data_IF_243324364378
#
_entry.id   IF_243324364378
#
_cell.length_a   1.000
_cell.length_b   1.000
_cell.length_c   1.000
_cell.angle_alpha   90.00
_cell.angle_beta   90.00
_cell.angle_gamma   90.00
#
_symmetry.space_group_name_H-M   'P 1'
#
loop_
_entity.id
_entity.type
_entity.pdbx_description
1 polymer ?
#
# COMPACT_ATOMS: atom_id res chain seq x y z
N UNK A 1 -3.85 7.69 -1.80
CA UNK A 1 -3.87 8.37 -3.45
C UNK A 1 -5.32 8.48 -3.44
N UNK A 2 -5.59 9.49 -4.06
CA UNK A 2 -6.69 10.11 -4.04
C UNK A 2 -6.81 10.61 -5.87
N UNK A 3 -7.00 9.74 -6.42
CA UNK A 3 -7.13 8.98 -7.54
C UNK A 3 -8.67 8.80 -8.44
N UNK A 4 -9.61 9.26 -7.33
CA UNK A 4 -10.78 9.01 -7.36
C UNK A 4 -11.68 10.23 -6.88
N UNK A 5 -12.99 11.08 -7.44
CA UNK A 5 -13.27 11.96 -6.44
C UNK A 5 -13.91 11.92 -5.26
N UNK A 6 -13.38 10.41 -4.52
CA UNK A 6 -14.49 10.28 -3.70
C UNK A 6 -13.39 10.25 -2.52
N UNK A 7 -12.18 10.87 -2.75
CA UNK A 7 -11.80 11.15 -0.72
C UNK A 7 -11.53 12.69 -1.17
N UNK A 8 -11.41 13.53 -2.35
CA UNK A 8 -10.78 14.61 -2.34
C UNK A 8 -10.08 14.45 -2.68
N UNK A 9 -9.14 16.25 -3.55
CA UNK A 9 -7.95 16.53 -4.19
C UNK A 9 -6.85 15.98 -2.83
N UNK A 10 -6.09 15.61 -3.08
CA UNK A 10 -4.47 15.96 -2.64
C UNK A 10 -4.25 17.40 -3.21
N UNK A 11 -4.04 18.12 -1.98
CA UNK A 11 -3.11 19.37 -2.15
C UNK A 11 -1.71 19.01 -1.82
N UNK A 12 -0.47 19.02 -2.60
CA UNK A 12 1.19 18.66 -2.46
C UNK A 12 1.53 20.25 -1.60
N UNK A 13 2.27 19.62 -0.73
CA UNK A 13 2.52 20.99 -0.01
C UNK A 13 4.26 21.42 -0.50
N UNK A 14 4.79 20.45 -0.40
CA UNK A 14 6.46 19.87 -0.65
C UNK A 14 6.40 18.32 -1.01
N UNK A 15 7.34 18.30 -1.72
CA UNK A 15 8.36 17.53 -2.50
C UNK A 15 9.73 17.57 -2.71
N UNK A 16 10.51 16.41 -1.87
CA UNK A 16 11.82 16.39 -1.80
C UNK A 16 12.31 15.02 -2.62
N UNK A 17 13.18 14.66 -3.31
CA UNK A 17 13.84 13.75 -4.04
C UNK A 17 15.51 13.70 -3.54
N UNK A 18 15.97 12.52 -3.31
CA UNK A 18 17.05 12.81 -2.93
C UNK A 18 17.67 11.27 -3.33
N UNK A 19 18.94 10.82 -4.37
CA UNK A 19 19.38 9.96 -4.54
C UNK A 19 20.73 10.03 -4.34
N UNK A 20 21.45 8.41 -3.20
CA UNK A 20 22.37 8.33 -2.91
C UNK A 20 22.73 9.86 -1.53
N UNK A 21 22.01 10.34 -1.10
CA UNK A 21 22.09 10.98 -0.02
C UNK A 21 22.26 12.46 -0.97
N UNK A 22 22.21 12.56 -2.36
CA UNK A 22 21.96 13.84 -2.87
C UNK A 22 20.93 14.66 -3.56
N UNK A 23 20.62 15.64 -3.16
CA UNK A 23 19.22 16.41 -3.49
C UNK A 23 19.00 16.51 -4.88
N UNK A 24 18.07 16.05 -5.85
CA UNK A 24 17.67 15.98 -6.72
C UNK A 24 16.40 16.89 -7.74
N UNK A 25 15.99 18.01 -8.50
CA UNK A 25 15.45 18.39 -9.14
C UNK A 25 14.01 17.71 -9.47
N UNK A 26 12.96 18.19 -8.88
CA UNK A 26 11.69 17.62 -9.16
C UNK A 26 10.55 18.16 -9.69
N UNK A 27 11.13 18.94 -10.70
CA UNK A 27 10.61 19.85 -11.55
C UNK A 27 10.68 19.20 -13.26
N UNK A 28 11.38 18.64 -13.33
CA UNK A 28 11.72 18.09 -15.18
C UNK A 28 11.58 16.64 -15.18
N UNK A 29 11.09 16.20 -15.65
CA UNK A 29 11.18 14.85 -16.57
C UNK A 29 12.56 14.20 -16.35
N UNK A 30 12.63 13.10 -16.05
CA UNK A 30 14.42 12.64 -15.96
C UNK A 30 14.19 11.46 -15.38
N UNK A 31 15.23 10.93 -15.42
CA UNK A 31 15.63 9.10 -14.55
C UNK A 31 17.11 10.02 -14.00
N UNK A 32 16.75 9.31 -12.73
CA UNK A 32 17.69 9.10 -11.80
C UNK A 32 17.93 7.71 -11.34
N UNK A 33 19.28 7.42 -11.51
CA UNK A 33 19.97 5.88 -10.90
C UNK A 33 20.99 6.73 -10.01
N UNK A 34 20.88 5.58 -8.74
CA UNK A 34 21.52 5.48 -7.96
C UNK A 34 21.26 4.41 -6.70
N UNK A 35 22.08 4.16 -5.99
CA UNK A 35 21.72 3.06 -5.12
C UNK A 35 20.73 2.68 -4.03
N UNK A 36 20.57 3.93 -3.72
CA UNK A 36 19.27 4.31 -2.74
C UNK A 36 18.11 5.72 -3.23
N UNK A 37 17.04 5.62 -3.54
CA UNK A 37 16.32 6.99 -4.15
C UNK A 37 15.30 6.82 -2.74
N UNK A 38 15.24 8.19 -2.02
CA UNK A 38 14.19 8.77 -1.13
C UNK A 38 13.54 10.30 -1.37
N UNK A 39 12.70 9.65 -1.62
CA UNK A 39 11.26 10.60 -1.81
C UNK A 39 10.04 11.17 -0.44
N UNK A 40 10.13 12.25 0.32
CA UNK A 40 9.16 12.72 0.61
C UNK A 40 8.48 13.89 0.10
N UNK A 41 6.94 13.34 0.50
CA UNK A 41 6.00 14.18 0.27
C UNK A 41 5.16 15.01 1.40
N UNK A 42 4.53 15.73 1.28
CA UNK A 42 3.79 16.83 2.36
C UNK A 42 2.42 17.06 1.81
N UNK A 43 1.41 16.62 2.38
CA UNK A 43 0.29 16.88 1.26
C UNK A 43 -0.72 17.46 2.69
N UNK A 44 -2.05 17.48 1.94
CA UNK A 44 -3.02 17.59 2.81
C UNK A 44 -4.27 16.49 1.72
N UNK A 45 -4.78 15.63 2.40
CA UNK A 45 -5.93 14.99 1.48
C UNK A 45 -7.25 15.45 2.40
N UNK A 46 -7.92 16.24 2.36
CA UNK A 46 -9.49 16.86 2.97
C UNK A 46 -9.04 16.52 4.09
N UNK A 47 -9.61 16.14 5.34
CA UNK A 47 -9.17 16.77 6.85
C UNK A 47 -7.61 16.13 7.59
N UNK A 48 -7.13 15.31 6.52
CA UNK A 48 -5.79 14.59 6.74
C UNK A 48 -4.54 15.61 6.20
N UNK A 49 -3.32 15.73 7.02
CA UNK A 49 -2.40 16.17 6.47
C UNK A 49 -1.36 14.47 6.55
N UNK A 50 -1.15 14.38 5.39
CA UNK A 50 0.03 13.21 5.61
C UNK A 50 0.83 13.35 4.89
N UNK A 51 2.20 13.08 6.01
CA UNK A 51 3.95 12.77 4.96
C UNK A 51 3.69 11.38 4.75
N UNK A 52 4.42 11.22 3.78
CA UNK A 52 4.77 10.01 3.06
C UNK A 52 6.17 10.35 2.81
N UNK A 53 6.58 9.35 3.13
CA UNK A 53 8.31 8.88 2.45
C UNK A 53 8.57 7.34 2.28
N UNK A 54 8.98 7.68 0.93
CA UNK A 54 9.42 6.26 -0.02
C UNK A 54 10.98 6.25 0.11
N UNK A 55 11.03 5.11 0.05
CA UNK A 55 12.64 4.91 -0.04
C UNK A 55 12.71 3.20 -0.78
N UNK A 56 13.52 3.31 -1.81
CA UNK A 56 13.85 2.84 -2.89
C UNK A 56 15.19 2.14 -3.05
N UNK A 57 15.22 0.81 -3.14
CA UNK A 57 16.57 -0.04 -2.93
C UNK A 57 16.44 -0.47 -3.84
N UNK A 58 17.79 -1.79 -3.90
CA UNK A 58 17.66 -3.04 -5.11
C UNK A 58 16.88 -4.05 -4.89
N UNK A 59 16.76 -4.40 -3.50
CA UNK A 59 15.70 -5.15 -2.57
C UNK A 59 14.42 -4.82 -2.24
N UNK A 60 13.72 -3.90 -2.10
CA UNK A 60 12.46 -3.25 -1.81
C UNK A 60 12.07 -1.60 -1.55
N UNK A 61 10.91 -1.70 -2.15
CA UNK A 61 10.15 -0.08 -1.80
C UNK A 61 9.71 -0.53 -0.20
N UNK A 62 10.06 0.89 0.46
CA UNK A 62 9.54 1.14 1.65
C UNK A 62 8.80 2.17 1.48
N UNK A 63 7.76 1.95 2.00
CA UNK A 63 6.66 3.36 2.08
C UNK A 63 6.60 3.68 4.01
N UNK A 64 6.13 4.92 4.15
CA UNK A 64 6.20 4.87 5.56
C UNK A 64 5.17 5.97 5.17
N UNK A 65 3.65 6.01 5.61
CA UNK A 65 2.93 6.75 6.27
C UNK A 65 2.43 7.32 6.97
N UNK A 66 2.85 8.85 7.60
CA UNK A 66 2.17 9.25 8.81
C UNK A 66 0.47 10.36 8.45
N UNK A 67 -0.08 9.41 8.98
CA UNK A 67 -1.88 10.38 8.86
C UNK A 67 -2.25 11.38 9.81
N UNK A 68 -2.21 12.86 9.84
CA UNK A 68 -2.63 13.25 11.22
C UNK A 68 -3.93 13.88 10.81
N UNK A 69 -5.22 13.85 11.88
CA UNK A 69 -6.24 13.99 11.59
C UNK A 69 -6.33 15.70 11.79
N UNK A 70 -6.97 16.60 11.34
CA UNK A 70 -6.87 18.13 11.27
C UNK A 70 -7.98 18.57 12.11
N UNK A 71 -9.33 17.99 11.77
CA UNK A 71 -10.71 18.72 12.31
C UNK A 71 -11.42 16.99 12.50
N UNK A 72 -12.19 16.94 13.14
CA UNK A 72 -13.15 15.74 13.84
C UNK A 72 -14.02 15.56 12.45
N UNK A 73 -14.16 14.47 11.97
CA UNK A 73 -14.06 13.73 11.03
C UNK A 73 -15.02 12.04 10.99
N UNK A 74 -15.66 12.18 9.86
CA UNK A 74 -16.46 10.57 9.46
C UNK A 74 -15.46 10.22 8.39
N UNK A 75 -15.37 8.82 8.27
CA UNK A 75 -14.76 8.41 6.81
C UNK A 75 -16.20 7.51 6.45
N UNK A 76 -16.83 7.75 5.11
CA UNK A 76 -16.76 5.95 4.47
C UNK A 76 -16.10 4.66 4.35
N UNK A 77 -14.71 5.23 3.58
CA UNK A 77 -13.82 4.39 3.73
C UNK A 77 -12.84 5.05 3.64
N UNK A 78 -12.03 4.43 4.45
CA UNK A 78 -10.21 5.01 4.61
C UNK A 78 -9.66 3.47 4.24
N UNK A 79 -8.61 3.98 3.28
CA UNK A 79 -7.37 2.18 3.40
C UNK A 79 -5.75 3.15 3.50
N UNK A 80 -5.17 2.47 4.09
CA UNK A 80 -3.77 2.96 4.73
C UNK A 80 -3.11 2.85 3.31
N UNK A 81 -3.20 1.38 2.82
CA UNK A 81 -2.57 1.70 1.25
C UNK A 81 -2.90 0.63 -0.03
N UNK A 82 -2.66 0.60 -0.65
CA UNK A 82 -3.22 0.27 -2.13
C UNK A 82 -2.58 0.02 -3.13
N UNK A 83 -2.28 -1.53 -3.01
CA UNK A 83 -1.38 -1.70 -4.82
C UNK A 83 -2.56 -2.38 -5.95
N UNK A 84 -2.27 -2.00 -6.98
CA UNK A 84 -2.78 -2.81 -7.80
C UNK A 84 -1.67 -3.91 -8.94
N UNK A 85 -1.95 -5.08 -8.88
CA UNK A 85 -1.31 -6.09 -9.20
C UNK A 85 -1.78 -6.20 -10.93
N UNK A 86 -0.78 -6.56 -11.74
CA UNK A 86 -1.26 -6.97 -13.36
C UNK A 86 -2.35 -8.00 -13.30
N UNK A 87 -3.21 -8.05 -14.16
CA UNK A 87 -4.46 -9.30 -14.23
C UNK A 87 -3.52 -10.62 -14.17
N UNK A 88 -2.07 -10.74 -14.97
CA UNK A 88 -1.61 -12.25 -14.81
C UNK A 88 -1.56 -12.63 -13.89
N UNK A 89 -1.17 -11.94 -12.53
CA UNK A 89 -1.32 -12.41 -10.95
C UNK A 89 -2.35 -13.65 -11.02
N UNK A 90 -2.15 -14.71 -10.29
CA UNK A 90 -3.18 -15.90 -10.57
C UNK A 90 -3.35 -16.93 -9.52
N UNK A 91 -2.38 -16.14 -8.19
CA UNK A 91 -2.31 -16.65 -7.52
C UNK A 91 -1.90 -15.59 -6.06
N UNK A 92 -2.59 -15.78 -4.45
CA UNK A 92 -2.01 -15.37 -3.75
C UNK A 92 -1.75 -16.44 -2.56
N UNK A 93 -0.89 -15.70 -1.79
CA UNK A 93 -0.70 -16.25 -0.30
C UNK A 93 -0.25 -15.30 0.62
N UNK A 94 -1.33 -15.30 1.85
CA UNK A 94 -1.80 -14.32 3.08
C UNK A 94 -1.24 -14.70 4.41
N UNK A 95 -0.84 -14.02 5.38
CA UNK A 95 -0.48 -14.30 6.79
C UNK A 95 -0.93 -13.44 7.37
N UNK A 96 -2.21 -14.03 8.29
CA UNK A 96 -2.79 -13.24 8.96
C UNK A 96 -2.62 -12.87 10.32
N UNK A 97 -3.43 -12.09 11.01
CA UNK A 97 -2.95 -11.62 12.28
C UNK A 97 -2.46 -12.77 13.09
N UNK A 98 -3.25 -13.52 12.99
CA UNK A 98 -3.27 -14.83 14.12
C UNK A 98 -1.96 -15.90 13.81
N UNK A 99 -1.07 -15.26 12.85
CA UNK A 99 -0.24 -16.21 12.28
C UNK A 99 -0.84 -17.24 11.37
N UNK A 100 -2.17 -17.41 10.72
CA UNK A 100 -2.18 -18.12 10.02
C UNK A 100 -2.26 -17.76 8.96
N UNK A 101 -1.86 -19.19 7.90
CA UNK A 101 -2.00 -18.84 6.32
C UNK A 101 -3.30 -18.92 5.77
N UNK A 102 -3.60 -18.11 4.67
CA UNK A 102 -4.17 -18.39 3.76
C UNK A 102 -3.72 -17.95 2.76
N UNK A 103 -4.05 -19.26 1.34
CA UNK A 103 -4.04 -18.83 0.34
C UNK A 103 -5.20 -18.96 -0.88
N UNK A 104 -5.20 -18.86 -2.25
CA UNK A 104 -6.28 -18.73 -3.25
C UNK A 104 -5.89 -18.41 -4.38
N UNK A 105 -6.68 -18.74 -5.49
CA UNK A 105 -6.50 -18.15 -6.76
C UNK A 105 -7.20 -16.91 -6.95
N UNK A 106 -6.79 -16.49 -8.55
CA UNK A 106 -7.39 -15.30 -8.65
C UNK A 106 -8.25 -15.35 -10.02
N UNK A 107 -8.99 -15.46 -9.87
CA UNK A 107 -10.40 -16.04 -11.48
C UNK A 107 -10.75 -15.16 -12.04
N UNK A 108 -10.13 -13.68 -11.58
CA UNK A 108 -11.23 -12.65 -12.46
C UNK A 108 -12.71 -12.23 -12.21
N UNK A 109 -13.35 -12.76 -11.31
CA UNK A 109 -14.59 -13.35 -10.97
C UNK A 109 -15.31 -12.08 -9.98
N UNK A 110 -14.86 -10.79 -10.21
CA UNK A 110 -15.36 -9.64 -9.26
C UNK A 110 -15.84 -9.62 -8.14
N UNK A 111 -14.96 -10.38 -7.17
CA UNK A 111 -15.13 -10.86 -6.12
C UNK A 111 -13.84 -10.11 -5.12
N UNK A 112 -14.27 -10.15 -3.46
CA UNK A 112 -13.21 -9.80 -2.53
C UNK A 112 -12.79 -10.73 -1.99
N UNK A 113 -11.44 -11.13 -1.67
CA UNK A 113 -10.96 -12.11 -0.90
C UNK A 113 -10.11 -11.54 0.12
N UNK A 114 -9.59 -12.38 0.84
CA UNK A 114 -8.85 -11.97 2.06
C UNK A 114 -9.78 -11.68 3.22
N UNK A 115 -10.43 -10.54 3.11
CA UNK A 115 -11.56 -9.97 4.28
C UNK A 115 -11.17 -9.78 5.16
N UNK A 116 -9.78 -9.92 5.90
CA UNK A 116 -9.22 -10.44 7.07
C UNK A 116 -8.01 -9.14 6.77
N UNK A 117 -7.75 -8.97 8.37
CA UNK A 117 -6.43 -8.31 8.86
C UNK A 117 -5.15 -9.25 8.74
N UNK A 118 -4.24 -8.86 7.79
CA UNK A 118 -2.61 -9.54 7.00
C UNK A 118 -1.66 -8.75 7.71
N UNK A 119 -0.65 -9.78 7.99
CA UNK A 119 0.98 -9.21 8.07
C UNK A 119 1.53 -8.68 6.85
N UNK A 120 1.46 -9.98 6.16
CA UNK A 120 1.56 -9.41 5.04
C UNK A 120 0.61 -10.38 3.73
N UNK A 121 0.63 -10.06 2.52
CA UNK A 121 0.47 -10.58 0.82
C UNK A 121 1.15 -10.39 0.21
N UNK A 122 0.63 -11.73 -0.52
CA UNK A 122 1.93 -11.82 -1.79
C UNK A 122 0.87 -12.37 -2.72
N UNK A 123 0.88 -11.77 -4.25
CA UNK A 123 0.25 -12.02 -5.52
C UNK A 123 1.59 -13.01 -6.14
N UNK A 124 1.23 -13.78 -6.93
CA UNK A 124 2.11 -14.38 -7.61
C UNK A 124 1.55 -14.35 -9.20
N UNK A 125 2.59 -14.05 -10.29
CA UNK A 125 2.58 -13.86 -11.84
C UNK A 125 2.98 -14.95 -12.38
N UNK A 126 2.16 -15.97 -12.91
CA UNK A 126 3.17 -17.28 -13.52
C UNK A 126 4.08 -16.59 -15.34
N UNK A 127 3.73 -15.66 -15.69
CA UNK A 127 4.24 -15.35 -16.70
C UNK A 127 5.89 -14.74 -16.29
N UNK A 128 5.80 -13.89 -15.38
CA UNK A 128 6.75 -13.43 -15.20
C UNK A 128 8.09 -14.27 -14.26
N UNK A 129 7.35 -15.24 -13.61
CA UNK A 129 7.74 -16.30 -12.82
C UNK A 129 8.56 -15.89 -11.28
N UNK A 130 7.34 -14.44 -11.20
CA UNK A 130 7.71 -13.56 -9.40
C UNK A 130 6.35 -13.38 -8.98
N UNK A 131 6.64 -12.66 -7.92
CA UNK A 131 5.52 -13.02 -6.85
C UNK A 131 6.03 -11.25 -6.65
N UNK A 132 4.98 -10.43 -5.66
CA UNK A 132 5.21 -9.20 -5.35
C UNK A 132 4.29 -9.38 -4.00
N UNK A 133 5.52 -9.55 -2.99
CA UNK A 133 4.81 -9.33 -1.66
C UNK A 133 4.57 -7.81 -0.72
N UNK A 134 3.46 -7.97 -0.37
CA UNK A 134 3.20 -6.34 0.23
C UNK A 134 3.12 -6.80 1.86
N UNK A 135 4.47 -6.05 2.95
CA UNK A 135 4.14 -6.55 4.16
C UNK A 135 4.30 -5.39 4.90
N UNK A 136 4.30 -5.75 5.98
CA UNK A 136 3.68 -4.58 7.55
C UNK A 136 4.14 -5.27 8.59
N UNK A 137 5.68 -4.23 8.62
CA UNK A 137 6.06 -4.76 9.88
C UNK A 137 5.83 -4.83 11.02
N UNK A 138 4.65 -3.49 11.53
CA UNK A 138 3.44 -3.52 12.61
C UNK A 138 2.45 -3.84 12.01
N UNK A 139 1.81 -5.06 12.36
CA UNK A 139 -0.07 -5.07 12.31
C UNK A 139 -0.97 -3.80 12.26
N UNK A 140 -1.70 -3.28 10.96
CA UNK A 140 -2.45 -2.19 11.34
C UNK A 140 -3.88 -3.04 11.32
N UNK A 141 -4.75 -2.81 12.59
CA UNK A 141 -5.76 -3.41 13.01
C UNK A 141 -6.87 -2.37 13.21
N UNK A 142 -7.86 -2.65 13.24
CA UNK A 142 -8.60 -1.69 13.23
C UNK A 142 -10.42 -2.64 13.69
N UNK A 143 -11.32 -2.32 14.48
CA UNK A 143 -12.82 -2.72 15.05
C UNK A 143 -13.57 -2.74 13.29
N UNK A 144 -13.37 -2.40 12.47
CA UNK A 144 -14.07 -2.52 11.43
C UNK A 144 -13.16 -2.36 10.23
N UNK A 145 -12.12 -3.09 10.11
CA UNK A 145 -10.68 -3.23 9.17
C UNK A 145 -10.94 -4.70 8.75
N UNK A 146 -10.51 -4.48 7.13
CA UNK A 146 -9.87 -5.92 7.07
C UNK A 146 -8.77 -5.47 5.49
N UNK A 147 -8.35 -5.88 5.78
CA UNK A 147 -7.14 -6.69 3.95
C UNK A 147 -7.75 -7.08 3.28
N UNK A 148 -8.06 -7.00 1.64
CA UNK A 148 -8.74 -7.58 0.98
C UNK A 148 -8.15 -7.56 -0.37
N UNK A 149 -8.48 -8.13 -1.10
CA UNK A 149 -7.95 -8.50 -2.70
C UNK A 149 -9.20 -8.65 -3.42
N UNK A 150 -9.00 -6.77 -3.84
CA UNK A 150 -10.32 -7.04 -5.22
C UNK A 150 -9.85 -7.71 -6.70
N UNK A 151 -10.19 -9.12 -6.93
CA UNK A 151 -10.30 -9.33 -7.78
C UNK A 151 -11.08 -9.26 -9.49
N UNK A 152 -10.30 -8.43 -9.94
CA UNK A 152 -11.04 -8.02 -11.30
C UNK A 152 -10.32 -8.67 -12.52
N UNK A 153 -11.01 -8.75 -13.73
CA UNK A 153 -10.46 -8.70 -14.96
C UNK A 153 -9.59 -7.73 -15.36
N UNK A 154 -9.02 -6.47 -14.84
CA UNK A 154 -8.08 -5.97 -15.39
C UNK A 154 -7.00 -5.77 -14.91
N UNK A 155 -7.45 -5.79 -13.19
CA UNK A 155 -6.00 -5.97 -12.32
C UNK A 155 -6.79 -6.58 -10.78
N UNK A 156 -5.89 -6.82 -10.32
CA UNK A 156 -5.73 -7.60 -8.92
C UNK A 156 -5.53 -6.72 -8.04
N UNK A 157 -6.38 -5.93 -6.97
CA UNK A 157 -6.03 -4.63 -6.18
C UNK A 157 -6.41 -5.02 -4.77
N UNK A 158 -5.18 -5.27 -4.05
CA UNK A 158 -5.14 -4.99 -2.79
C UNK A 158 -5.02 -3.92 -1.79
N UNK A 159 -5.81 -3.81 -0.71
CA UNK A 159 -5.69 -2.72 0.13
C UNK A 159 -5.87 -3.58 0.82
N UNK A 160 -4.97 -2.68 1.78
CA UNK A 160 -4.08 -2.79 3.35
C UNK A 160 -5.31 -1.85 4.03
N UNK A 161 -6.02 -3.28 4.86
CA UNK A 161 -6.76 -1.94 6.26
C UNK A 161 -7.93 -1.20 5.94
N UNK A 162 -8.83 -1.73 5.14
CA UNK A 162 -9.70 -0.81 4.61
C UNK A 162 -10.84 -0.86 5.86
N UNK A 163 -10.48 0.65 6.43
CA UNK A 163 -12.16 0.90 7.41
C UNK A 163 -13.04 1.36 6.57
N UNK A 164 -13.90 1.02 7.28
CA UNK A 164 -15.42 1.46 6.80
C UNK A 164 -16.14 2.40 8.10
N UNK A 165 -16.80 3.61 7.85
CA UNK A 165 -17.64 4.06 8.91
C UNK A 165 -16.88 4.31 10.04
N UNK A 166 -15.67 4.55 10.20
CA UNK A 166 -14.47 5.57 11.12
C UNK A 166 -14.83 6.46 11.38
N UNK A 167 -14.93 7.20 12.71
CA UNK A 167 -15.18 8.50 13.25
C UNK A 167 -13.21 8.67 13.89
N UNK A 168 -12.81 10.03 13.43
CA UNK A 168 -11.75 10.21 13.93
C UNK A 168 -11.47 11.61 14.52
N UNK A 169 -10.83 11.85 15.34
CA UNK A 169 -10.62 12.93 16.22
C UNK A 169 -9.75 13.66 15.95
N UNK A 170 -9.74 15.10 16.07
CA UNK A 170 -8.49 16.53 15.89
C UNK A 170 -7.32 15.65 16.49
N UNK A 171 -6.00 15.87 15.77
CA UNK A 171 -4.99 15.14 16.89
C UNK A 171 -4.91 13.89 16.29
N UNK A 172 -5.76 13.16 16.20
CA UNK A 172 -5.39 11.90 16.34
C UNK A 172 -3.99 11.27 14.91
N UNK A 173 -3.19 10.37 15.29
CA UNK A 173 -2.43 10.25 14.41
C UNK A 173 -1.93 8.70 13.85
N UNK A 174 -1.96 8.47 12.74
CA UNK A 174 -1.89 7.06 12.40
C UNK A 174 -0.75 7.10 11.53
N UNK A 175 0.33 5.99 12.10
CA UNK A 175 1.59 5.68 11.74
C UNK A 175 2.37 4.05 11.08
N UNK A 176 2.44 4.23 9.90
CA UNK A 176 2.26 2.90 9.49
C UNK A 176 3.86 2.89 8.18
N UNK A 177 3.48 1.54 8.61
CA UNK A 177 5.19 1.32 7.10
C UNK A 177 4.84 0.46 6.43
N UNK A 178 5.18 0.04 5.15
CA UNK A 178 4.55 -1.13 3.88
C UNK A 178 6.16 -1.54 3.29
N UNK A 179 6.14 -2.42 3.09
CA UNK A 179 7.62 -3.12 2.43
C UNK A 179 6.89 -3.82 1.23
N UNK A 180 7.37 -3.31 0.15
CA UNK A 180 6.85 -3.95 -1.02
C UNK A 180 8.46 -4.82 -1.77
N UNK A 181 8.38 -5.73 -1.96
CA UNK A 181 9.44 -6.54 -2.29
C UNK A 181 9.14 -7.45 -2.96
N UNK A 182 9.74 -7.48 -4.66
CA UNK A 182 9.60 -8.87 -5.80
C UNK A 182 10.07 -9.97 -5.27
N UNK A 183 9.95 -11.14 -5.13
CA UNK A 183 10.82 -12.30 -4.85
C UNK A 183 10.44 -13.09 -6.14
N UNK A 184 11.20 -14.02 -6.69
CA UNK A 184 11.25 -15.18 -7.32
C UNK A 184 10.91 -16.39 -7.13
N UNK A 185 10.13 -16.91 -7.69
CA UNK A 185 9.43 -18.50 -7.54
C UNK A 185 7.87 -17.97 -7.12
N UNK A 186 6.93 -19.22 -7.16
CA UNK A 186 5.75 -19.51 -6.58
C UNK A 186 5.35 -19.40 -5.42
N UNK A 187 4.21 -19.33 -4.94
CA UNK A 187 3.55 -19.27 -3.81
C UNK A 187 4.10 -20.28 -3.08
N UNK A 188 4.21 -21.42 -3.32
CA UNK A 188 4.88 -22.83 -2.51
C UNK A 188 6.64 -22.72 -2.30
N UNK A 189 7.12 -21.65 -2.86
CA UNK A 189 8.27 -21.71 -2.49
C UNK A 189 8.68 -20.72 -1.51
N UNK A 190 7.99 -20.36 -0.72
CA UNK A 190 7.91 -19.15 0.37
C UNK A 190 7.70 -20.26 1.66
N UNK A 191 7.24 -21.16 1.89
CA UNK A 191 7.13 -21.91 2.76
C UNK A 191 8.22 -23.16 3.13
#
# INVERSE_FOLDING_TARGET
GTGHGEGGREIVHSLALTTDGKSQPIWTERTVAGQRVYLRKESTIWKFKATVDVEVNDDHVLEHTRLEVLEDCETSILYFFMHCFPPTTKAWLAELADGSMEEGKLTDAKNMTVAKDTRWVAQFDPESKRSLLCYTPKMITGTRSASLIWDLDRYHKYYLCQNRGQKFRKGEVMDYTVIVKCVAGETGDWM
#
